data_IF_000037018179
#
_entry.id   IF_000037018179
#
_cell.length_a   1.000
_cell.length_b   1.000
_cell.length_c   1.000
_cell.angle_alpha   90.00
_cell.angle_beta   90.00
_cell.angle_gamma   90.00
#
_symmetry.space_group_name_H-M   'P 1'
#
loop_
_entity.id
_entity.type
_entity.pdbx_description
1 polymer ?
#
# COMPACT_ATOMS: atom_id res chain seq x y z
N UNK A 1 -6.57 76.11 8.48
CA UNK A 1 -6.28 77.15 6.78
C UNK A 1 -6.87 75.56 5.96
N UNK A 2 -8.10 75.30 5.63
CA UNK A 2 -8.68 74.26 4.44
C UNK A 2 -8.48 74.03 3.40
N UNK A 3 -7.83 72.93 2.50
CA UNK A 3 -8.09 72.96 1.18
C UNK A 3 -8.74 71.40 1.17
N UNK A 4 -10.06 71.33 0.47
CA UNK A 4 -11.13 70.20 0.46
C UNK A 4 -10.75 69.87 -0.98
N UNK A 5 -10.42 68.85 -1.39
CA UNK A 5 -10.49 68.11 -2.93
C UNK A 5 -11.63 67.52 -3.03
N UNK A 6 -12.30 67.80 -3.81
CA UNK A 6 -13.71 67.51 -4.45
C UNK A 6 -12.94 66.13 -5.60
N UNK A 7 -13.49 65.06 -5.68
CA UNK A 7 -13.59 63.94 -6.64
C UNK A 7 -14.85 63.95 -7.46
N UNK A 8 -14.52 64.47 -8.67
CA UNK A 8 -15.74 63.97 -9.56
C UNK A 8 -15.99 62.81 -10.37
N UNK A 9 -16.71 62.15 -9.81
CA UNK A 9 -17.28 60.75 -10.22
C UNK A 9 -17.71 60.62 -11.54
N UNK A 10 -17.51 60.46 -12.97
CA UNK A 10 -18.20 60.16 -14.08
C UNK A 10 -19.10 59.42 -14.28
N UNK A 11 -20.49 59.54 -14.38
CA UNK A 11 -21.40 58.02 -14.73
C UNK A 11 -21.42 57.53 -15.46
N UNK A 12 -21.81 56.14 -15.94
CA UNK A 12 -21.48 55.62 -17.24
C UNK A 12 -22.22 56.00 -18.47
N UNK A 13 -23.53 57.26 -18.12
CA UNK A 13 -24.23 57.52 -19.45
C UNK A 13 -23.60 58.54 -19.97
N UNK A 14 -22.93 59.23 -19.80
CA UNK A 14 -21.83 60.31 -20.69
C UNK A 14 -20.32 59.53 -21.41
N UNK A 15 -20.15 58.87 -22.02
CA UNK A 15 -19.48 58.02 -22.34
C UNK A 15 -19.62 57.81 -23.84
N UNK A 16 -20.85 57.77 -24.11
CA UNK A 16 -21.99 57.35 -25.32
C UNK A 16 -21.94 58.10 -26.33
N UNK A 17 -21.56 59.77 -26.24
CA UNK A 17 -22.09 60.45 -27.21
C UNK A 17 -20.98 60.94 -27.23
N UNK A 18 -19.84 60.60 -28.89
CA UNK A 18 -19.16 61.26 -29.59
C UNK A 18 -18.97 60.24 -30.53
N UNK A 19 -19.13 60.83 -31.75
CA UNK A 19 -18.55 60.72 -33.09
C UNK A 19 -18.02 59.41 -33.55
N UNK A 20 -19.01 58.94 -34.80
CA UNK A 20 -18.09 58.17 -35.51
C UNK A 20 -17.57 59.28 -36.62
N UNK A 21 -16.50 58.64 -37.15
CA UNK A 21 -15.54 58.75 -38.35
C UNK A 21 -15.21 57.36 -38.90
N UNK A 22 -15.83 57.26 -40.06
CA UNK A 22 -14.89 56.19 -40.90
C UNK A 22 -14.05 56.32 -41.93
N UNK A 23 -13.21 55.43 -40.94
CA UNK A 23 -11.97 55.07 -42.27
C UNK A 23 -12.05 53.57 -42.65
N UNK A 24 -12.20 53.37 -44.13
CA UNK A 24 -11.86 52.32 -44.30
C UNK A 24 -10.83 52.22 -44.62
N UNK A 25 -9.68 50.85 -44.15
CA UNK A 25 -8.56 50.25 -44.33
C UNK A 25 -8.98 49.26 -44.69
N UNK A 26 -8.05 48.14 -45.52
CA UNK A 26 -8.84 46.93 -46.34
C UNK A 26 -7.62 46.30 -45.14
N UNK A 27 -7.92 45.44 -44.21
CA UNK A 27 -7.47 44.15 -43.86
C UNK A 27 -7.19 43.30 -44.50
N UNK A 28 -5.75 42.84 -44.74
CA UNK A 28 -5.31 42.01 -45.59
C UNK A 28 -5.46 40.81 -43.82
N UNK A 29 -6.17 39.73 -44.59
CA UNK A 29 -6.32 38.55 -43.84
C UNK A 29 -4.83 37.83 -43.47
N UNK A 30 -4.59 38.36 -42.81
CA UNK A 30 -2.78 37.47 -42.32
C UNK A 30 -3.91 36.04 -41.77
N UNK A 31 -4.08 35.18 -42.62
CA UNK A 31 -4.35 33.58 -42.07
C UNK A 31 -2.88 33.15 -40.83
N UNK A 32 -3.17 33.75 -39.58
CA UNK A 32 -2.34 33.25 -38.51
C UNK A 32 -2.19 31.30 -38.66
N UNK A 33 -1.37 31.19 -39.28
CA UNK A 33 -1.31 29.73 -38.71
C UNK A 33 -1.32 29.49 -37.42
N UNK A 34 -2.82 28.72 -37.01
CA UNK A 34 -3.44 28.17 -35.69
C UNK A 34 -2.37 27.41 -35.92
N UNK A 35 -1.03 27.30 -34.96
CA UNK A 35 -0.28 26.35 -34.08
C UNK A 35 -1.49 25.75 -33.44
N UNK A 36 -1.38 24.33 -33.56
CA UNK A 36 -2.45 23.28 -32.57
C UNK A 36 -1.81 23.33 -31.55
N UNK A 37 -2.45 23.82 -30.63
CA UNK A 37 -2.53 23.91 -29.41
C UNK A 37 -2.08 22.48 -29.00
N UNK A 38 -0.69 22.78 -28.26
CA UNK A 38 -0.29 21.56 -27.64
C UNK A 38 -1.13 20.79 -26.90
N UNK A 39 -1.36 19.51 -27.14
CA UNK A 39 -2.31 19.08 -26.31
C UNK A 39 -1.86 18.71 -25.38
N UNK A 40 -2.92 19.42 -23.59
CA UNK A 40 -1.94 19.28 -22.33
C UNK A 40 -1.81 17.81 -22.27
N UNK A 41 -0.48 17.19 -22.00
CA UNK A 41 -0.12 16.00 -21.68
C UNK A 41 -0.97 15.26 -20.50
N UNK A 42 -1.78 14.33 -20.85
CA UNK A 42 -2.74 13.52 -20.17
C UNK A 42 -1.80 13.51 -18.82
N UNK A 43 -2.21 13.49 -17.15
CA UNK A 43 -1.07 13.98 -16.67
C UNK A 43 -2.57 12.48 -15.64
N UNK A 44 -2.15 11.22 -15.36
CA UNK A 44 -2.15 10.28 -14.60
C UNK A 44 -2.14 10.78 -12.88
N UNK A 45 -2.99 10.85 -11.98
CA UNK A 45 -2.86 11.17 -10.53
C UNK A 45 -3.25 9.77 -9.70
N UNK A 46 -1.54 9.50 -9.11
CA UNK A 46 -1.06 8.63 -8.52
C UNK A 46 -0.65 8.40 -6.97
N UNK A 47 -2.05 8.15 -5.99
CA UNK A 47 -1.74 7.84 -4.84
C UNK A 47 -0.99 6.67 -4.05
N UNK A 48 -0.28 7.12 -3.64
CA UNK A 48 1.23 6.13 -2.75
C UNK A 48 1.27 6.70 -2.01
N UNK A 49 2.40 5.67 -1.12
CA UNK A 49 3.43 6.17 -0.31
C UNK A 49 4.94 6.50 -0.61
N UNK A 50 5.15 7.10 0.42
CA UNK A 50 6.74 7.53 0.13
C UNK A 50 7.68 7.03 0.49
N UNK A 51 9.13 7.72 0.86
CA UNK A 51 9.83 6.84 0.57
C UNK A 51 10.68 6.36 0.00
N UNK A 52 11.80 5.02 0.33
CA UNK A 52 12.58 4.28 -0.71
C UNK A 52 11.62 3.52 -1.58
N UNK A 53 10.25 3.37 -1.23
CA UNK A 53 9.29 2.80 -2.03
C UNK A 53 8.89 3.26 -3.18
N UNK A 54 8.52 4.57 -3.27
CA UNK A 54 8.06 5.89 -4.45
C UNK A 54 9.51 5.65 -4.95
N UNK A 55 10.91 6.18 -4.80
CA UNK A 55 11.99 6.07 -5.54
C UNK A 55 11.96 5.00 -6.38
N UNK A 56 11.66 3.99 -5.43
CA UNK A 56 11.75 2.42 -6.32
C UNK A 56 10.73 2.07 -7.45
N UNK A 57 9.62 2.80 -7.23
CA UNK A 57 7.96 2.37 -8.47
C UNK A 57 8.52 3.16 -9.06
N UNK A 58 9.42 4.29 -8.98
CA UNK A 58 9.01 5.61 -10.43
C UNK A 58 10.23 5.23 -11.11
N UNK A 59 11.27 4.26 -10.34
CA UNK A 59 12.47 4.00 -11.43
C UNK A 59 12.14 2.57 -12.46
N UNK A 60 11.24 2.00 -11.72
CA UNK A 60 10.85 0.63 -12.07
C UNK A 60 9.40 0.67 -13.17
N UNK A 61 8.39 1.53 -12.90
CA UNK A 61 7.37 1.69 -13.01
C UNK A 61 7.02 2.36 -14.34
N UNK A 62 7.67 3.37 -14.06
CA UNK A 62 8.01 4.31 -15.26
C UNK A 62 9.25 4.44 -16.72
N UNK A 63 10.53 4.54 -15.71
CA UNK A 63 12.04 5.03 -16.69
C UNK A 63 12.28 3.39 -17.11
N UNK A 64 12.27 2.30 -16.81
CA UNK A 64 12.56 1.02 -16.77
C UNK A 64 11.34 0.40 -17.92
N UNK A 65 10.18 0.71 -17.75
CA UNK A 65 8.86 0.76 -18.95
C UNK A 65 8.77 1.57 -19.98
N UNK A 66 9.09 2.45 -19.50
CA UNK A 66 9.10 3.85 -20.30
C UNK A 66 7.46 4.15 -20.87
N UNK A 67 6.90 4.40 -19.57
CA UNK A 67 5.43 4.16 -19.74
C UNK A 67 4.86 5.73 -20.19
N UNK A 68 5.53 6.44 -19.58
CA UNK A 68 5.05 7.97 -19.52
C UNK A 68 4.98 8.45 -21.13
N UNK A 69 6.23 8.06 -22.07
CA UNK A 69 6.58 8.06 -22.89
C UNK A 69 5.50 7.09 -24.07
N UNK A 70 5.60 6.51 -23.58
CA UNK A 70 4.20 4.97 -24.52
C UNK A 70 2.87 5.65 -24.49
N UNK A 71 2.43 6.34 -23.89
CA UNK A 71 1.07 6.78 -23.20
C UNK A 71 1.03 8.06 -23.56
N UNK A 72 1.84 8.93 -23.34
CA UNK A 72 1.93 10.86 -24.10
C UNK A 72 1.46 11.17 -22.47
N UNK A 73 2.36 10.25 -21.45
CA UNK A 73 0.98 10.73 -20.36
C UNK A 73 2.36 11.64 -19.19
N UNK A 74 1.85 11.58 -18.20
CA UNK A 74 2.98 12.51 -16.90
C UNK A 74 2.11 11.49 -15.85
N UNK A 75 2.76 11.10 -15.16
CA UNK A 75 2.15 10.80 -13.84
C UNK A 75 2.53 11.37 -12.60
N UNK A 76 1.43 12.38 -11.76
CA UNK A 76 1.19 12.75 -10.74
C UNK A 76 1.56 12.27 -9.24
N UNK A 77 2.31 12.19 -8.47
CA UNK A 77 2.60 11.63 -7.50
C UNK A 77 1.70 12.32 -6.07
N UNK A 78 0.60 11.66 -5.59
CA UNK A 78 0.36 12.28 -4.32
C UNK A 78 0.79 11.30 -3.25
N UNK A 79 1.67 11.66 -2.33
CA UNK A 79 2.40 10.77 -1.54
C UNK A 79 1.65 11.14 0.07
N UNK A 80 0.96 10.19 0.55
CA UNK A 80 0.34 10.27 1.61
C UNK A 80 0.83 8.44 2.52
N UNK A 81 0.51 8.37 3.98
CA UNK A 81 0.24 8.01 4.31
C UNK A 81 -1.02 6.66 3.82
N UNK A 82 -1.04 5.36 3.90
CA UNK A 82 -1.83 4.67 3.77
C UNK A 82 -2.95 4.87 4.24
N UNK A 83 -3.40 4.79 5.24
CA UNK A 83 -4.84 5.18 5.64
C UNK A 83 -5.14 6.53 5.39
N UNK A 84 -4.60 7.67 5.30
CA UNK A 84 -5.18 8.81 4.79
C UNK A 84 -5.71 8.75 3.25
N UNK A 85 -4.48 7.69 2.36
CA UNK A 85 -4.98 7.47 1.26
C UNK A 85 -6.41 6.92 1.02
N UNK A 86 -6.80 5.95 1.97
CA UNK A 86 -8.05 4.96 1.86
C UNK A 86 -9.03 6.41 2.02
N UNK A 87 -8.65 7.02 3.51
CA UNK A 87 -9.87 7.91 3.55
C UNK A 87 -10.32 8.90 2.82
N UNK A 88 -9.13 9.33 2.12
CA UNK A 88 -9.20 10.33 1.12
C UNK A 88 -9.86 9.99 0.08
N UNK A 89 -9.42 9.01 -0.78
CA UNK A 89 -10.15 7.83 -1.51
C UNK A 89 -11.66 7.49 -0.83
N UNK A 90 -11.99 7.35 -0.08
CA UNK A 90 -13.43 7.63 0.46
C UNK A 90 -14.13 8.39 0.62
N UNK A 91 -13.98 9.61 0.86
CA UNK A 91 -14.41 10.69 0.71
C UNK A 91 -14.47 11.70 -0.48
N UNK A 92 -13.62 11.36 -1.65
CA UNK A 92 -14.10 11.83 -2.70
C UNK A 92 -14.60 10.74 -3.75
N UNK A 93 -15.37 10.38 -3.23
CA UNK A 93 -15.58 8.72 -4.28
C UNK A 93 -16.53 9.14 -5.13
N UNK A 94 -17.56 10.34 -4.91
CA UNK A 94 -18.03 10.39 -6.56
C UNK A 94 -17.42 11.46 -7.43
N UNK A 95 -16.39 12.05 -7.00
CA UNK A 95 -15.09 13.05 -7.52
C UNK A 95 -13.57 12.80 -7.64
N UNK A 96 -13.34 11.88 -7.70
CA UNK A 96 -11.70 11.03 -7.29
C UNK A 96 -10.86 12.47 -7.41
N UNK A 97 -10.00 11.86 -6.61
CA UNK A 97 -8.93 12.55 -6.44
C UNK A 97 -7.66 11.86 -7.32
N UNK A 98 -8.09 10.86 -7.45
CA UNK A 98 -6.89 9.76 -7.65
C UNK A 98 -7.58 8.78 -9.19
N UNK A 99 -6.41 8.81 -9.98
CA UNK A 99 -6.60 8.49 -11.50
C UNK A 99 -6.12 6.53 -10.40
N UNK A 100 -4.81 6.48 -10.23
CA UNK A 100 -4.66 5.36 -9.73
C UNK A 100 -4.36 5.31 -8.08
N UNK A 101 -4.81 4.29 -7.15
CA UNK A 101 -4.54 4.15 -5.69
C UNK A 101 -3.73 3.28 -5.47
N UNK A 102 -2.68 3.12 -4.97
CA UNK A 102 -1.77 1.80 -4.06
C UNK A 102 -2.93 1.68 -2.73
N UNK A 103 -3.39 0.37 -2.22
CA UNK A 103 -4.31 -0.07 -1.33
C UNK A 103 -3.68 -1.36 -0.88
N UNK A 104 -3.46 -1.32 0.41
CA UNK A 104 -3.62 -3.15 0.85
C UNK A 104 -5.04 -3.49 0.59
N UNK A 105 -4.98 -5.21 0.54
CA UNK A 105 -6.47 -6.07 0.35
C UNK A 105 -7.21 -5.49 1.05
N UNK A 106 -7.15 -4.86 2.55
CA UNK A 106 -8.27 -4.37 3.56
C UNK A 106 -8.69 -3.04 2.89
N UNK A 107 -8.13 -2.20 3.05
CA UNK A 107 -8.06 -0.79 1.85
C UNK A 107 -9.06 -1.11 0.98
N UNK A 108 -8.55 -1.93 0.06
CA UNK A 108 -9.50 -2.11 -1.18
C UNK A 108 -10.91 -3.35 -1.17
N UNK A 109 -11.01 -3.46 -0.09
CA UNK A 109 -12.54 -4.44 0.55
C UNK A 109 -13.49 -3.32 0.78
N UNK A 110 -12.74 -2.04 1.71
CA UNK A 110 -13.43 -1.09 1.85
C UNK A 110 -13.95 -0.13 0.53
N UNK A 111 -13.28 -0.02 0.24
CA UNK A 111 -13.68 0.71 -1.14
C UNK A 111 -14.55 0.18 -2.02
N UNK A 112 -14.23 -1.03 -2.66
CA UNK A 112 -15.19 -1.75 -3.10
C UNK A 112 -16.95 -1.79 -2.48
N UNK A 113 -16.64 -2.19 -1.13
CA UNK A 113 -18.30 -2.28 -0.46
C UNK A 113 -18.82 -0.87 -0.44
N UNK A 114 -17.87 0.42 -1.00
CA UNK A 114 -18.63 1.38 -1.21
C UNK A 114 -18.44 1.92 -2.59
N UNK A 115 -18.26 1.26 -3.49
CA UNK A 115 -18.65 1.54 -4.66
C UNK A 115 -17.87 1.97 -5.09
N UNK A 116 -16.34 2.59 -4.67
CA UNK A 116 -15.61 3.69 -4.82
C UNK A 116 -14.46 3.38 -6.03
N UNK A 117 -14.57 2.29 -6.65
CA UNK A 117 -13.45 1.58 -7.63
C UNK A 117 -13.86 0.71 -8.14
N UNK A 118 -13.51 0.61 -9.70
CA UNK A 118 -14.38 0.05 -10.79
C UNK A 118 -13.50 -1.44 -10.80
N UNK A 119 -14.39 -2.14 -11.50
CA UNK A 119 -13.71 -3.33 -11.30
C UNK A 119 -12.71 -3.55 -12.85
N UNK A 120 -11.35 -4.51 -12.47
CA UNK A 120 -10.29 -4.79 -13.81
C UNK A 120 -11.10 -4.89 -15.37
N UNK A 121 -10.46 -4.23 -16.79
CA UNK A 121 -10.71 -4.69 -17.68
C UNK A 121 -9.89 -5.36 -18.39
N UNK A 122 -10.00 -6.88 -18.20
CA UNK A 122 -9.19 -7.95 -18.19
C UNK A 122 -8.48 -7.98 -19.95
N UNK A 123 -9.21 -7.56 -20.70
CA UNK A 123 -8.77 -6.93 -22.00
C UNK A 123 -7.75 -5.68 -22.08
N UNK A 124 -7.22 -5.15 -21.55
CA UNK A 124 -6.32 -4.12 -20.61
C UNK A 124 -5.25 -4.63 -19.90
N UNK A 125 -5.88 -5.16 -18.76
CA UNK A 125 -4.76 -5.76 -17.55
C UNK A 125 -4.47 -7.26 -18.23
N UNK A 126 -3.83 -7.64 -19.31
CA UNK A 126 -3.44 -9.00 -19.75
C UNK A 126 -2.55 -9.77 -19.23
N UNK A 127 -1.49 -9.20 -18.08
CA UNK A 127 -0.83 -9.52 -17.39
C UNK A 127 -1.73 -10.30 -16.24
N UNK A 128 -2.80 -10.33 -15.47
CA UNK A 128 -4.02 -10.87 -14.56
C UNK A 128 -3.77 -12.56 -14.96
N UNK A 129 -3.34 -12.51 -16.66
CA UNK A 129 -3.41 -14.33 -16.75
C UNK A 129 -2.52 -15.02 -16.20
N UNK A 130 -1.06 -14.22 -15.45
CA UNK A 130 0.06 -14.88 -15.11
C UNK A 130 0.00 -15.01 -13.86
N UNK A 131 -0.91 -13.92 -13.20
CA UNK A 131 -1.37 -13.88 -11.43
C UNK A 131 -2.18 -15.39 -11.39
N UNK A 132 -1.53 -15.83 -9.95
CA UNK A 132 -2.22 -16.78 -9.62
C UNK A 132 -3.41 -16.22 -8.58
N UNK A 133 -4.64 -16.89 -8.63
CA UNK A 133 -6.10 -15.94 -7.85
C UNK A 133 -5.63 -16.15 -6.61
N UNK A 134 -4.59 -16.66 -5.88
CA UNK A 134 -4.20 -16.20 -4.32
C UNK A 134 -3.46 -14.83 -4.27
N UNK A 135 -3.45 -13.88 -4.60
CA UNK A 135 -3.36 -12.76 -5.27
C UNK A 135 -4.33 -11.84 -5.68
N UNK A 136 -5.36 -12.31 -6.19
CA UNK A 136 -6.88 -11.54 -5.93
C UNK A 136 -7.99 -11.68 -5.60
N UNK A 137 -8.37 -9.76 -5.03
CA UNK A 137 -9.87 -10.29 -4.38
C UNK A 137 -10.84 -9.33 -5.31
N UNK A 138 -11.86 -10.58 -5.90
CA UNK A 138 -12.95 -9.83 -6.62
C UNK A 138 -12.43 -9.72 -8.05
N UNK A 139 -12.52 -8.62 -8.61
CA UNK A 139 -12.30 -8.30 -9.92
C UNK A 139 -11.83 -6.80 -9.86
N UNK A 140 -11.51 -6.19 -8.75
CA UNK A 140 -11.41 -5.05 -8.37
C UNK A 140 -9.87 -4.56 -8.03
N UNK A 141 -8.98 -5.73 -7.57
CA UNK A 141 -7.38 -6.00 -6.63
C UNK A 141 -7.01 -7.30 -7.30
N UNK A 142 -5.91 -6.52 -7.31
CA UNK A 142 -5.04 -7.72 -7.67
C UNK A 142 -3.41 -7.25 -7.17
N UNK A 143 -2.84 -8.25 -6.21
CA UNK A 143 -1.69 -7.76 -5.13
C UNK A 143 -0.04 -7.87 -6.04
N UNK A 144 0.39 -6.29 -6.41
CA UNK A 144 1.28 -6.43 -7.08
C UNK A 144 2.63 -6.63 -6.58
N UNK A 145 2.20 -6.80 -5.05
CA UNK A 145 3.51 -7.18 -4.06
C UNK A 145 2.92 -8.34 -3.07
N UNK A 146 3.72 -9.36 -2.78
CA UNK A 146 2.96 -9.53 -1.40
C UNK A 146 4.22 -9.71 -0.45
N UNK A 147 4.17 -8.95 0.77
CA UNK A 147 5.01 -9.05 1.83
C UNK A 147 5.04 -10.11 2.42
N UNK A 148 5.79 -11.19 2.76
CA UNK A 148 5.88 -12.27 3.76
C UNK A 148 6.03 -12.10 5.38
N UNK A 149 5.52 -12.32 5.86
CA UNK A 149 5.45 -11.83 7.59
C UNK A 149 5.83 -13.63 7.99
N UNK A 150 7.09 -13.79 8.39
CA UNK A 150 7.06 -15.07 9.73
C UNK A 150 7.61 -14.96 10.86
N UNK A 151 7.52 -15.63 11.56
CA UNK A 151 8.16 -15.64 13.20
C UNK A 151 9.95 -15.55 12.63
N UNK A 152 10.57 -13.93 12.84
CA UNK A 152 12.15 -14.21 12.61
C UNK A 152 12.64 -13.72 14.10
N UNK A 153 13.86 -14.67 14.50
CA UNK A 153 14.16 -14.98 15.57
C UNK A 153 15.44 -14.49 15.13
N UNK A 154 16.33 -14.78 16.53
CA UNK A 154 17.78 -14.55 16.60
C UNK A 154 18.44 -16.05 17.02
N UNK A 155 19.44 -16.53 16.19
CA UNK A 155 19.59 -17.90 15.67
C UNK A 155 20.87 -17.68 17.12
N UNK A 156 21.55 -16.78 17.65
CA UNK A 156 22.24 -16.76 18.54
C UNK A 156 21.95 -17.19 20.01
N UNK A 157 20.33 -16.68 20.81
CA UNK A 157 19.63 -17.01 21.50
C UNK A 157 18.61 -17.89 21.73
N UNK A 158 18.03 -18.12 20.28
CA UNK A 158 16.95 -18.84 20.35
C UNK A 158 17.24 -20.37 19.29
N UNK A 159 17.43 -21.23 20.18
CA UNK A 159 18.48 -22.42 19.63
C UNK A 159 17.34 -23.12 18.83
N UNK A 160 16.49 -23.39 19.24
CA UNK A 160 14.69 -24.32 18.93
C UNK A 160 14.42 -23.55 18.12
N UNK A 161 14.05 -23.87 16.71
CA UNK A 161 13.74 -23.16 15.41
C UNK A 161 11.72 -22.74 16.16
N UNK A 162 11.03 -21.44 16.56
CA UNK A 162 9.94 -21.20 16.42
C UNK A 162 9.30 -22.50 15.32
N UNK A 163 8.14 -22.40 15.48
CA UNK A 163 7.19 -23.49 14.88
C UNK A 163 5.86 -22.73 14.34
N UNK A 164 5.56 -22.21 15.91
CA UNK A 164 4.26 -21.84 16.51
C UNK A 164 4.17 -20.29 16.92
N UNK A 165 2.61 -19.69 16.56
CA UNK A 165 2.64 -18.90 17.16
C UNK A 165 2.62 -18.89 18.59
N UNK A 166 2.81 -19.91 19.47
CA UNK A 166 2.75 -20.54 21.24
C UNK A 166 4.34 -20.05 21.81
N UNK A 167 4.83 -20.69 20.53
CA UNK A 167 6.32 -19.67 21.19
C UNK A 167 6.57 -18.61 21.80
N UNK A 168 5.96 -17.50 20.79
CA UNK A 168 6.03 -16.21 21.62
C UNK A 168 5.32 -15.98 22.90
N UNK A 169 4.91 -16.84 23.23
CA UNK A 169 4.65 -16.85 24.63
C UNK A 169 4.89 -18.14 25.05
N UNK A 170 6.00 -18.56 24.82
CA UNK A 170 7.37 -19.08 25.59
C UNK A 170 7.91 -18.48 26.57
N UNK A 171 8.08 -18.89 28.27
CA UNK A 171 8.32 -18.18 29.19
C UNK A 171 10.15 -17.86 29.32
N UNK A 172 11.05 -18.89 28.48
CA UNK A 172 12.02 -18.84 28.40
C UNK A 172 12.72 -17.17 27.57
N UNK A 173 11.39 -16.78 26.78
CA UNK A 173 11.45 -15.60 25.86
C UNK A 173 10.80 -14.02 26.39
N UNK A 174 10.72 -14.21 28.03
CA UNK A 174 10.61 -13.35 28.52
C UNK A 174 10.87 -12.08 28.64
N UNK A 175 10.18 -10.78 28.22
CA UNK A 175 10.88 -9.19 27.58
C UNK A 175 11.62 -9.68 26.49
N UNK A 176 12.11 -10.49 25.85
CA UNK A 176 12.31 -11.00 24.46
C UNK A 176 11.72 -10.84 23.53
N UNK A 177 10.23 -11.30 23.61
CA UNK A 177 9.35 -10.66 22.18
C UNK A 177 9.07 -9.62 21.89
N UNK A 178 8.75 -9.44 20.75
CA UNK A 178 8.60 -8.17 19.75
C UNK A 178 7.13 -8.30 19.26
N UNK A 179 6.03 -7.55 19.73
CA UNK A 179 4.86 -7.53 18.70
C UNK A 179 4.52 -6.39 18.15
N UNK A 180 4.11 -6.00 17.33
CA UNK A 180 3.63 -4.70 16.40
C UNK A 180 2.76 -4.28 17.14
N UNK A 181 2.37 -3.23 17.16
CA UNK A 181 0.99 -2.68 17.83
C UNK A 181 -0.06 -2.82 17.15
N UNK A 182 -1.12 -2.40 17.35
CA UNK A 182 -2.23 -2.76 16.92
C UNK A 182 -2.38 -1.82 15.39
N UNK A 183 -2.16 -0.35 15.55
CA UNK A 183 -2.52 -0.07 14.60
C UNK A 183 -1.49 -0.10 13.13
N UNK A 184 -0.63 -0.87 13.43
CA UNK A 184 0.19 -0.98 12.10
C UNK A 184 0.11 -2.23 11.59
N UNK A 185 0.88 -3.60 12.08
CA UNK A 185 0.37 -4.81 12.12
C UNK A 185 -0.58 -6.13 13.23
N UNK A 186 -0.82 -5.69 14.40
CA UNK A 186 -1.02 -5.87 15.69
C UNK A 186 -2.64 -6.61 15.10
N UNK A 187 -3.45 -5.76 14.30
CA UNK A 187 -4.89 -6.35 13.71
C UNK A 187 -5.15 -7.33 12.95
N UNK A 188 -3.64 -7.64 12.37
CA UNK A 188 -3.49 -8.86 11.42
C UNK A 188 -3.09 -10.04 12.00
N UNK A 189 -2.26 -9.32 12.89
CA UNK A 189 -1.81 -10.60 13.75
C UNK A 189 -2.60 -11.33 15.00
N UNK A 190 -3.35 -10.34 15.52
CA UNK A 190 -4.66 -11.14 16.28
C UNK A 190 -5.21 -12.22 15.68
N UNK A 191 -5.86 -12.00 13.93
CA UNK A 191 -6.68 -12.49 13.38
C UNK A 191 -5.68 -13.83 12.89
N UNK A 192 -4.55 -13.70 12.80
CA UNK A 192 -3.57 -14.92 12.36
C UNK A 192 -3.51 -15.95 13.47
N UNK A 193 -3.28 -15.40 15.04
CA UNK A 193 -3.39 -16.35 16.15
C UNK A 193 -4.29 -16.99 15.97
N UNK A 194 -5.74 -15.86 16.05
CA UNK A 194 -6.96 -16.54 16.34
C UNK A 194 -7.18 -17.41 15.45
N UNK A 195 -7.25 -17.27 13.96
CA UNK A 195 -7.18 -18.78 13.26
C UNK A 195 -6.23 -20.24 13.10
N UNK A 196 -5.38 -19.65 13.73
CA UNK A 196 -4.47 -20.64 14.33
C UNK A 196 -4.75 -21.64 16.01
N UNK A 197 -5.97 -20.79 16.47
CA UNK A 197 -6.27 -21.22 17.91
C UNK A 197 -7.67 -22.53 17.34
N UNK A 198 -8.39 -22.00 16.28
CA UNK A 198 -9.71 -22.37 16.15
C UNK A 198 -10.95 -21.32 15.80
N UNK A 199 -10.44 -20.17 16.16
CA UNK A 199 -11.17 -18.97 16.03
C UNK A 199 -11.92 -18.51 14.75
N UNK A 200 -13.09 -17.77 14.32
CA UNK A 200 -13.26 -17.19 13.36
C UNK A 200 -13.50 -15.66 13.53
N UNK A 201 -13.59 -15.23 11.85
CA UNK A 201 -13.78 -13.53 11.97
C UNK A 201 -14.70 -12.79 13.19
N UNK A 202 -16.06 -13.60 13.18
CA UNK A 202 -17.04 -13.29 14.23
C UNK A 202 -16.50 -13.36 15.65
N UNK A 203 -15.74 -14.83 15.92
CA UNK A 203 -15.37 -14.99 17.36
C UNK A 203 -13.90 -14.79 16.80
N UNK A 204 -13.52 -13.80 18.13
CA UNK A 204 -12.06 -13.60 17.84
C UNK A 204 -11.14 -14.11 19.62
N UNK A 205 -12.24 -14.83 20.43
CA UNK A 205 -11.36 -15.07 21.96
C UNK A 205 -10.50 -16.07 21.87
N UNK A 206 -10.27 -16.81 20.73
CA UNK A 206 -9.00 -17.55 20.98
C UNK A 206 -8.07 -16.62 20.42
N UNK A 207 -7.71 -15.74 19.87
CA UNK A 207 -6.86 -15.25 19.86
C UNK A 207 -6.54 -13.69 20.64
N UNK A 208 -7.43 -13.49 21.15
CA UNK A 208 -7.50 -12.26 22.13
C UNK A 208 -6.75 -13.20 23.67
N UNK A 209 -7.02 -14.44 23.70
CA UNK A 209 -6.46 -14.96 24.92
C UNK A 209 -5.05 -15.65 24.62
N UNK A 210 -5.05 -16.02 23.72
CA UNK A 210 -3.86 -16.28 23.00
C UNK A 210 -2.69 -15.07 22.82
N UNK A 211 -3.27 -13.85 22.33
CA UNK A 211 -2.47 -12.60 22.41
C UNK A 211 -2.21 -12.49 23.94
N UNK A 212 -3.27 -12.08 24.70
CA UNK A 212 -3.05 -12.04 26.42
C UNK A 212 -1.75 -12.51 26.67
N UNK A 213 -1.96 -13.87 26.57
CA UNK A 213 -0.40 -15.04 26.77
C UNK A 213 0.75 -14.06 26.24
N UNK A 214 1.00 -13.96 25.19
CA UNK A 214 2.37 -13.30 24.91
C UNK A 214 2.52 -12.08 24.99
N UNK A 215 1.35 -10.93 24.94
CA UNK A 215 1.94 -9.48 25.16
C UNK A 215 1.83 -9.39 26.81
N UNK A 216 1.46 -9.63 28.11
CA UNK A 216 0.96 -9.69 29.16
C UNK A 216 1.76 -10.83 30.16
N UNK A 217 1.48 -12.02 29.39
CA UNK A 217 2.23 -13.08 30.16
C UNK A 217 3.81 -13.44 29.93
N UNK A 218 4.30 -12.65 28.37
CA UNK A 218 5.38 -13.12 28.29
C UNK A 218 6.16 -11.48 28.04
N UNK A 219 5.57 -10.30 28.95
CA UNK A 219 6.03 -8.63 28.94
C UNK A 219 6.37 -8.26 27.52
N UNK A 220 5.99 -8.59 26.29
CA UNK A 220 6.48 -8.46 25.15
C UNK A 220 7.06 -6.99 24.76
N UNK A 221 7.42 -6.60 24.04
CA UNK A 221 7.67 -5.47 23.53
C UNK A 221 6.97 -4.87 22.82
N UNK A 222 6.01 -3.52 22.44
CA UNK A 222 5.37 -3.39 21.64
C UNK A 222 5.92 -2.41 20.62
N UNK A 223 5.89 -2.98 19.38
CA UNK A 223 7.12 -2.43 18.21
C UNK A 223 5.91 -1.58 17.65
N UNK A 224 6.55 -0.19 17.01
CA UNK A 224 5.62 0.62 16.49
C UNK A 224 5.59 0.55 15.15
N UNK A 225 6.69 0.73 14.42
CA UNK A 225 7.00 0.32 13.04
C UNK A 225 8.55 -0.67 12.95
N UNK A 226 8.61 -0.70 11.58
CA UNK A 226 9.18 -2.03 11.06
C UNK A 226 11.01 -1.04 11.20
N UNK A 227 11.25 0.27 11.38
CA UNK A 227 12.89 0.80 11.77
C UNK A 227 13.03 0.55 13.32
N UNK A 228 12.02 0.41 14.17
CA UNK A 228 12.36 0.33 15.59
C UNK A 228 12.62 -1.71 15.44
N UNK A 229 11.56 -2.42 15.48
CA UNK A 229 12.22 -3.54 14.95
C UNK A 229 12.91 -3.88 14.54
N UNK A 230 13.82 -3.49 13.39
CA UNK A 230 14.76 -3.32 13.37
C UNK A 230 16.01 -3.57 14.08
N UNK A 231 16.05 -2.24 14.55
CA UNK A 231 16.99 -1.93 16.03
C UNK A 231 17.02 -2.46 17.12
N UNK A 232 15.41 -3.15 17.49
CA UNK A 232 15.58 -4.28 18.74
C UNK A 232 15.96 -5.26 18.15
N UNK A 233 15.74 -6.14 17.31
CA UNK A 233 16.60 -7.23 16.85
C UNK A 233 18.16 -6.91 16.57
N UNK A 234 19.08 -6.04 16.11
CA UNK A 234 20.12 -5.60 15.71
C UNK A 234 20.61 -5.30 17.18
N UNK A 235 20.10 -4.78 18.05
CA UNK A 235 20.61 -4.58 19.72
C UNK A 235 20.64 -5.87 20.91
N UNK A 236 19.89 -7.04 19.94
CA UNK A 236 19.45 -8.27 20.89
C UNK A 236 18.45 -7.95 22.11
N UNK A 237 17.94 -6.04 21.91
CA UNK A 237 16.92 -6.38 23.21
C UNK A 237 15.71 -7.14 22.87
N UNK A 238 15.17 -7.44 21.46
CA UNK A 238 14.27 -8.93 20.89
C UNK A 238 15.20 -9.83 20.54
N UNK A 239 14.35 -10.90 20.66
CA UNK A 239 15.25 -12.11 19.90
C UNK A 239 14.18 -13.06 19.18
N UNK A 240 12.94 -12.50 18.89
CA UNK A 240 11.82 -12.84 18.48
C UNK A 240 10.62 -12.07 18.29
N UNK A 241 10.02 -11.98 16.76
CA UNK A 241 8.50 -11.48 16.32
C UNK A 241 8.14 -11.63 15.01
N UNK A 242 7.00 -11.51 15.03
CA UNK A 242 6.42 -11.37 13.77
C UNK A 242 6.92 -10.59 12.71
N UNK A 243 7.53 -10.89 11.70
CA UNK A 243 8.32 -9.40 10.99
C UNK A 243 8.24 -9.94 9.70
N UNK A 244 8.71 -9.22 8.70
CA UNK A 244 8.54 -9.18 7.40
C UNK A 244 10.35 -9.56 6.73
N UNK A 245 10.03 -10.35 5.90
CA UNK A 245 11.11 -11.20 5.10
C UNK A 245 12.11 -10.12 4.84
N UNK A 246 11.97 -9.05 3.91
CA UNK A 246 12.61 -7.94 3.19
C UNK A 246 13.64 -7.17 4.58
N UNK A 247 13.13 -7.51 5.65
CA UNK A 247 13.86 -6.83 6.48
C UNK A 247 14.53 -7.95 7.18
N UNK A 248 14.27 -8.65 7.53
CA UNK A 248 15.17 -9.88 8.04
C UNK A 248 16.30 -10.45 6.99
N UNK A 249 16.30 -10.34 5.97
CA UNK A 249 17.67 -10.85 4.69
C UNK A 249 18.34 -9.56 4.49
N UNK A 250 17.73 -7.96 4.94
CA UNK A 250 18.53 -6.85 5.35
C UNK A 250 19.14 -6.91 6.65
N UNK A 251 18.57 -7.28 7.39
CA UNK A 251 19.23 -7.44 9.23
C UNK A 251 20.62 -8.40 8.61
N UNK A 252 20.51 -9.84 8.54
CA UNK A 252 21.44 -10.65 8.13
C UNK A 252 22.50 -10.68 7.14
N UNK A 253 21.98 -9.92 6.17
CA UNK A 253 23.42 -8.79 5.04
C UNK A 253 23.97 -8.57 5.91
N UNK A 254 23.34 -7.69 6.87
CA UNK A 254 24.40 -6.66 8.21
C UNK A 254 25.10 -7.16 8.61
N UNK A 255 24.99 -8.72 9.07
CA UNK A 255 26.13 -9.05 9.99
C UNK A 255 24.69 -9.95 11.32
N UNK A 256 23.73 -9.15 11.20
CA UNK A 256 22.79 -9.74 12.53
C UNK A 256 22.34 -11.11 12.58
N UNK A 257 22.64 -11.99 13.64
CA UNK A 257 22.60 -13.73 13.32
C UNK A 257 20.94 -13.63 13.39
N UNK A 258 20.25 -13.49 12.96
CA UNK A 258 18.55 -13.82 12.60
C UNK A 258 18.37 -14.45 11.68
N UNK A 259 17.33 -15.27 11.53
CA UNK A 259 16.61 -16.21 10.84
C UNK A 259 15.34 -16.28 10.52
N UNK A 260 14.35 -16.62 9.74
CA UNK A 260 13.02 -16.97 9.57
C UNK A 260 12.20 -17.96 9.49
N UNK A 261 11.29 -18.42 10.32
CA UNK A 261 10.13 -19.65 9.78
C UNK A 261 8.65 -19.34 9.73
N UNK A 262 8.09 -19.80 8.76
CA UNK A 262 6.68 -19.16 8.06
C UNK A 262 5.67 -20.83 8.86
N UNK A 263 5.61 -20.22 10.16
CA UNK A 263 4.38 -21.47 11.23
C UNK A 263 3.34 -21.58 10.26
N UNK A 264 2.51 -22.64 10.57
CA UNK A 264 0.95 -22.45 9.94
C UNK A 264 0.58 -21.28 10.59
N UNK A 265 -0.30 -20.68 9.33
CA UNK A 265 -1.35 -19.31 9.79
C UNK A 265 -0.38 -18.27 10.08
N UNK A 266 0.48 -18.44 9.26
CA UNK A 266 1.39 -17.34 9.01
C UNK A 266 0.85 -15.97 8.47
N UNK A 267 1.07 -14.58 8.79
CA UNK A 267 0.78 -13.44 7.92
C UNK A 267 1.58 -13.13 6.52
N UNK A 268 0.62 -12.58 5.74
CA UNK A 268 0.95 -11.86 4.62
C UNK A 268 0.80 -10.30 4.62
N UNK A 269 1.13 -9.71 3.78
CA UNK A 269 0.58 -8.27 3.44
C UNK A 269 0.51 -7.85 1.38
N UNK A 270 -0.78 -8.25 1.17
CA UNK A 270 -1.03 -7.86 0.00
C UNK A 270 -1.44 -6.70 -0.80
N UNK A 271 0.00 -6.02 -1.16
CA UNK A 271 -0.37 -4.69 -1.66
C UNK A 271 -0.10 -4.44 -3.52
N UNK A 272 -1.39 -3.90 -3.76
CA UNK A 272 -1.76 -3.80 -5.07
C UNK A 272 -2.35 -2.36 -5.21
N UNK A 273 -2.78 -2.04 -6.55
CA UNK A 273 -3.15 -0.93 -7.14
C UNK A 273 -4.59 -1.03 -7.42
N UNK A 274 -5.70 -0.29 -6.77
CA UNK A 274 -7.17 0.08 -7.69
C UNK A 274 -7.36 0.97 -8.57
N UNK A 275 -8.70 0.74 -9.20
CA UNK A 275 -8.73 2.40 -9.76
C UNK A 275 -10.21 2.94 -9.60
N UNK A 276 -10.08 4.45 -9.25
CA UNK A 276 -11.66 4.75 -8.79
C UNK A 276 -12.45 4.94 -9.66
N UNK A 277 -13.57 4.36 -9.60
CA UNK A 277 -14.67 3.97 -10.87
C UNK A 277 -15.29 5.39 -11.14
N UNK A 278 -14.93 6.42 -10.80
CA UNK A 278 -15.29 7.75 -12.03
C UNK A 278 -14.09 8.35 -12.01
N UNK A 279 -12.75 7.92 -12.01
CA UNK A 279 -11.43 8.08 -12.14
C UNK A 279 -11.47 9.00 -14.00
N UNK A 280 -10.78 9.96 -14.19
CA UNK A 280 -10.94 10.83 -15.23
C UNK A 280 -10.30 9.40 -16.41
N UNK A 281 -9.04 8.85 -16.00
CA UNK A 281 -8.26 7.88 -16.66
C UNK A 281 -7.81 6.89 -16.64
N UNK A 282 -9.03 6.27 -16.64
CA UNK A 282 -9.53 4.72 -16.23
C UNK A 282 -8.87 3.51 -16.94
N UNK A 283 -8.86 3.93 -18.19
CA UNK A 283 -7.84 2.73 -19.07
C UNK A 283 -6.83 3.23 -19.15
N UNK A 284 -5.89 4.22 -18.99
CA UNK A 284 -4.41 4.57 -18.88
C UNK A 284 -3.98 3.95 -16.95
N UNK A 285 -4.68 4.07 -16.18
CA UNK A 285 -4.57 4.00 -14.92
C UNK A 285 -4.62 1.89 -15.11
N UNK A 286 -5.19 1.78 -15.78
CA UNK A 286 -4.93 -0.08 -15.84
C UNK A 286 -4.36 -0.46 -16.66
N UNK A 287 -3.44 0.25 -17.60
CA UNK A 287 -2.63 -0.30 -18.49
C UNK A 287 -1.28 0.24 -17.44
N UNK A 288 -1.21 0.90 -16.75
CA UNK A 288 0.02 1.08 -15.16
C UNK A 288 -0.08 -0.21 -14.77
N UNK A 289 -1.34 -0.57 -14.42
CA UNK A 289 -1.25 -1.88 -13.37
C UNK A 289 -0.71 -3.44 -14.27
N UNK A 290 -1.37 -2.99 -15.45
CA UNK A 290 -0.76 -4.22 -16.37
C UNK A 290 1.04 -3.92 -16.68
N UNK A 291 1.32 -2.94 -16.44
CA UNK A 291 2.86 -2.54 -16.50
C UNK A 291 3.62 -3.03 -15.65
N UNK A 292 3.13 -2.75 -14.40
CA UNK A 292 3.43 -3.16 -12.95
C UNK A 292 3.60 -4.84 -12.56
N UNK A 293 3.03 -5.67 -13.05
CA UNK A 293 2.67 -6.77 -13.51
C UNK A 293 3.20 -7.64 -14.33
N UNK A 294 3.86 -7.05 -15.07
CA UNK A 294 4.72 -8.08 -16.10
C UNK A 294 6.10 -8.60 -15.25
N UNK A 295 7.03 -9.64 -15.78
CA UNK A 295 7.82 -10.25 -15.16
C UNK A 295 8.83 -9.35 -14.68
N UNK A 296 9.35 -8.45 -15.66
CA UNK A 296 10.66 -7.75 -15.86
C UNK A 296 10.28 -6.57 -14.34
N UNK A 297 9.56 -5.83 -14.22
CA UNK A 297 9.50 -5.12 -13.17
C UNK A 297 9.20 -6.36 -11.81
N UNK A 298 8.41 -6.66 -12.11
CA UNK A 298 8.53 -8.03 -10.59
C UNK A 298 9.76 -8.00 -10.29
N UNK A 299 10.64 -8.57 -11.16
CA UNK A 299 11.17 -9.67 -10.99
C UNK A 299 12.35 -7.94 -10.43
N UNK A 300 12.35 -6.76 -10.78
CA UNK A 300 13.23 -5.46 -10.47
C UNK A 300 12.75 -5.29 -8.86
N UNK A 301 11.24 -5.77 -8.31
CA UNK A 301 10.84 -5.61 -7.15
C UNK A 301 11.15 -5.95 -6.61
N UNK A 302 11.72 -7.87 -6.83
CA UNK A 302 12.13 -8.66 -5.91
C UNK A 302 13.60 -8.20 -5.65
N UNK A 303 14.12 -7.84 -6.37
CA UNK A 303 15.46 -7.38 -6.47
C UNK A 303 15.68 -6.17 -5.15
N UNK A 304 14.85 -5.14 -5.77
CA UNK A 304 15.39 -3.93 -4.85
C UNK A 304 15.22 -3.92 -3.35
N UNK A 305 13.71 -4.79 -3.38
CA UNK A 305 12.94 -4.75 -1.67
C UNK A 305 12.72 -5.81 -1.54
N UNK A 306 13.29 -7.10 -1.93
CA UNK A 306 13.27 -8.51 -1.27
C UNK A 306 11.23 -8.77 -1.38
N UNK A 307 10.59 -8.27 -1.90
CA UNK A 307 9.15 -8.66 -1.86
C UNK A 307 8.98 -9.56 -2.84
N UNK A 308 8.03 -10.69 -2.40
CA UNK A 308 7.42 -11.71 -3.41
C UNK A 308 6.45 -11.39 -4.58
N UNK A 309 7.12 -11.74 -5.84
CA UNK A 309 6.16 -11.12 -6.84
C UNK A 309 5.35 -12.41 -6.90
N UNK A 310 4.10 -12.03 -7.96
CA UNK A 310 3.07 -11.90 -8.13
C UNK A 310 3.03 -12.79 -9.55
N UNK A 311 3.62 -12.73 -10.19
CA UNK A 311 3.57 -13.08 -11.49
C UNK A 311 4.21 -14.08 -11.61
N UNK A 312 3.85 -15.03 -12.20
CA UNK A 312 4.25 -17.18 -11.88
C UNK A 312 5.49 -17.22 -12.87
N UNK A 313 5.35 -15.86 -14.17
CA UNK A 313 6.27 -16.26 -14.89
C UNK A 313 7.84 -15.45 -14.48
N UNK A 314 8.08 -15.33 -13.60
CA UNK A 314 9.21 -14.54 -12.81
C UNK A 314 10.53 -15.41 -12.58
N UNK A 315 11.14 -15.67 -13.30
CA UNK A 315 12.16 -16.65 -12.68
C UNK A 315 13.24 -16.06 -12.13
N UNK A 316 13.04 -16.42 -10.88
CA UNK A 316 13.30 -16.23 -9.28
C UNK A 316 15.00 -16.80 -9.51
N UNK A 317 16.16 -15.48 -9.40
CA UNK A 317 17.44 -15.55 -9.23
C UNK A 317 17.66 -16.86 -7.69
N UNK A 318 18.86 -17.68 -7.82
CA UNK A 318 19.31 -18.08 -6.61
C UNK A 318 19.19 -17.36 -5.38
N UNK A 319 20.12 -16.46 -5.27
CA UNK A 319 20.06 -15.60 -4.70
C UNK A 319 19.84 -15.22 -4.03
N UNK A 320 17.91 -14.89 -4.76
CA UNK A 320 17.33 -14.26 -4.10
C UNK A 320 16.16 -15.29 -3.95
N UNK A 321 16.47 -16.40 -3.57
CA UNK A 321 15.19 -17.56 -3.02
C UNK A 321 14.88 -17.25 -1.80
N UNK A 322 15.66 -17.41 -0.91
CA UNK A 322 15.47 -16.52 0.49
C UNK A 322 14.31 -15.35 0.68
N UNK A 323 13.98 -14.75 0.00
CA UNK A 323 13.11 -13.31 -0.73
C UNK A 323 11.54 -14.18 -1.04
N UNK A 324 11.21 -15.51 -1.26
CA UNK A 324 10.43 -15.79 -1.44
C UNK A 324 10.04 -17.33 -0.72
N UNK A 325 8.61 -17.06 -0.91
CA UNK A 325 8.20 -18.08 -0.29
C UNK A 325 8.78 -19.54 -0.53
N UNK A 326 8.93 -20.19 0.47
CA UNK A 326 9.62 -21.38 0.57
C UNK A 326 8.76 -22.84 0.12
N UNK A 327 9.27 -23.59 -0.61
CA UNK A 327 7.41 -25.02 -0.69
C UNK A 327 6.78 -25.18 0.78
N UNK A 328 7.48 -25.46 1.76
CA UNK A 328 7.10 -25.76 3.05
C UNK A 328 5.98 -25.27 3.63
N UNK A 329 5.86 -23.53 2.28
CA UNK A 329 5.16 -22.87 3.32
C UNK A 329 4.36 -22.58 2.52
N UNK A 330 3.90 -22.90 1.52
CA UNK A 330 2.83 -22.69 0.36
C UNK A 330 1.50 -22.42 0.74
N UNK A 331 1.16 -23.70 1.17
CA UNK A 331 -0.37 -23.64 1.95
C UNK A 331 -0.71 -23.06 3.60
N UNK A 332 0.47 -22.61 4.07
CA UNK A 332 0.52 -22.18 5.63
C UNK A 332 0.14 -21.37 6.07
N UNK A 333 -0.63 -20.00 4.97
CA UNK A 333 -0.61 -18.81 5.24
C UNK A 333 -1.64 -18.91 5.68
N UNK A 334 -2.23 -17.66 7.02
CA UNK A 334 -3.57 -17.36 7.62
C UNK A 334 -5.00 -17.17 6.53
N UNK A 335 -6.15 -18.13 6.37
CA UNK A 335 -7.06 -17.38 5.11
C UNK A 335 -7.74 -16.49 6.31
N UNK A 336 -7.86 -15.83 6.03
CA UNK A 336 -8.77 -14.44 6.44
C UNK A 336 -9.62 -13.86 5.43
N UNK A 337 -11.26 -13.73 5.73
CA UNK A 337 -11.90 -12.99 4.74
C UNK A 337 -11.93 -11.72 5.56
N UNK A 338 -10.97 -10.27 4.90
CA UNK A 338 -10.91 -9.23 5.54
C UNK A 338 -12.18 -8.24 5.57
N UNK A 339 -13.38 -8.62 4.60
CA UNK A 339 -14.29 -8.15 4.50
C UNK A 339 -15.13 -8.29 5.91
N UNK A 340 -14.86 -9.64 6.44
CA UNK A 340 -15.94 -9.89 7.71
C UNK A 340 -14.99 -9.10 8.91
N UNK A 341 -13.80 -9.54 9.03
CA UNK A 341 -12.88 -8.58 9.85
C UNK A 341 -12.99 -7.08 10.05
N UNK A 342 -13.43 -6.08 8.67
CA UNK A 342 -13.85 -5.07 8.76
C UNK A 342 -14.95 -4.69 9.62
N UNK A 343 -16.02 -5.30 9.46
CA UNK A 343 -17.39 -5.56 10.49
C UNK A 343 -17.22 -5.60 11.79
N UNK A 344 -16.32 -6.04 11.75
CA UNK A 344 -15.89 -6.64 13.68
C UNK A 344 -14.91 -5.44 13.91
N UNK A 345 -14.01 -4.62 13.59
CA UNK A 345 -12.48 -3.28 13.85
C UNK A 345 -12.96 -2.67 14.79
N UNK A 346 -14.04 -1.91 15.32
CA UNK A 346 -14.22 -1.82 16.36
C UNK A 346 -14.30 -2.20 17.66
N UNK A 347 -14.97 -3.52 17.85
CA UNK A 347 -15.06 -4.32 18.78
C UNK A 347 -13.71 -4.89 19.13
N UNK A 348 -12.88 -5.29 18.23
CA UNK A 348 -11.39 -6.19 17.78
C UNK A 348 -10.78 -5.30 18.62
N UNK A 349 -10.78 -3.63 18.11
CA UNK A 349 -9.75 -3.29 19.17
C UNK A 349 -10.20 -2.80 20.57
N UNK A 350 -11.06 -2.19 20.99
CA UNK A 350 -12.03 -2.31 22.08
C UNK A 350 -10.95 -3.73 22.90
N UNK A 351 -11.54 -4.80 22.61
CA UNK A 351 -10.83 -6.16 23.07
C UNK A 351 -9.63 -6.00 23.30
N UNK A 352 -9.18 -5.34 22.36
CA UNK A 352 -7.63 -5.66 21.91
C UNK A 352 -6.93 -4.90 22.98
N UNK A 353 -7.49 -3.58 23.52
CA UNK A 353 -7.19 -2.35 24.28
C UNK A 353 -7.32 -3.57 25.69
N UNK A 354 -8.67 -3.46 26.22
CA UNK A 354 -8.75 -4.06 27.33
C UNK A 354 -8.26 -5.19 27.68
N UNK A 355 -8.45 -6.42 26.79
CA UNK A 355 -7.80 -7.76 27.43
C UNK A 355 -6.41 -8.30 27.05
N UNK A 356 -5.96 -7.96 26.07
CA UNK A 356 -4.71 -7.49 25.23
C UNK A 356 -3.41 -7.04 25.92
N UNK A 357 -3.62 -5.61 26.19
CA UNK A 357 -3.27 -4.33 26.96
C UNK A 357 -3.08 -4.40 28.37
N UNK A 358 -4.29 -4.51 28.22
CA UNK A 358 -5.02 -3.83 29.75
C UNK A 358 -4.81 -2.78 30.37
N UNK A 359 -5.52 -1.67 28.76
CA UNK A 359 -5.41 -0.26 29.54
C UNK A 359 -7.06 -0.13 29.18
#
# INVERSE_FOLDING_TARGET
>A
MTGTQRSLSLTRREALQAGAVAALVPALLQLGAITPAEAAETQLVFGTVGGGWLDGIKKIFLEQTGFEKQHDAKVVWDVQADTSLITKALSSCARPVYDLLQAGVTGAAKLSAAKCIAAYDRSIITNLADVDDTYKSGDYFVAVIRLLNGLVYNTKHVKDKPTSWDDLANPKYKGKVGIPVYSWVGSQLLHAINKAHGGTEANVDPGIKASAAIVRGNDAVMVQHSNMGDQLLQREEIWIMPFWTGRMINLKASGVPVDIYYQKDFLFADVGYVVPSHGRNLQLAQKLINATLAPEPQLEILKRFKYQPTNRKVVVPEDLKAAVLPEYAKNRAAKIDWKKVNEYADRDLERWNKEVLGS
#
